data_IF_390690567802
#
_entry.id   IF_390690567802
#
_cell.length_a   1.000
_cell.length_b   1.000
_cell.length_c   1.000
_cell.angle_alpha   90.00
_cell.angle_beta   90.00
_cell.angle_gamma   90.00
#
_symmetry.space_group_name_H-M   'P 1'
#
loop_
_entity.id
_entity.type
_entity.pdbx_description
1 polymer ?
#
# COMPACT_ATOMS: atom_id res chain seq x y z
N UNK A 1 -2.33 -2.27 -34.00
CA UNK A 1 -1.49 -3.25 -33.05
C UNK A 1 -2.53 -3.90 -32.44
N UNK A 2 -3.23 -5.11 -32.48
CA UNK A 2 -3.68 -5.38 -31.10
C UNK A 2 -3.54 -5.10 -30.00
N UNK A 3 -4.49 -4.70 -29.30
CA UNK A 3 -4.08 -4.27 -27.95
C UNK A 3 -3.74 -5.17 -27.11
N UNK A 4 -2.72 -5.49 -26.03
CA UNK A 4 -2.85 -6.80 -24.98
C UNK A 4 -3.35 -6.74 -24.05
N UNK A 5 -4.46 -6.19 -23.81
CA UNK A 5 -5.30 -6.13 -22.74
C UNK A 5 -5.78 -7.33 -22.44
N UNK A 6 -6.57 -7.93 -22.80
CA UNK A 6 -7.11 -9.53 -22.90
C UNK A 6 -5.90 -10.71 -22.83
N UNK A 7 -4.95 -10.29 -23.14
CA UNK A 7 -3.86 -10.91 -23.00
C UNK A 7 -3.42 -12.38 -21.97
N UNK A 8 -2.95 -13.08 -22.21
CA UNK A 8 -3.00 -14.27 -21.44
C UNK A 8 -4.28 -14.77 -20.43
N UNK A 9 -5.30 -14.38 -21.08
CA UNK A 9 -6.65 -15.05 -20.61
C UNK A 9 -7.11 -16.24 -21.47
N UNK A 10 -8.15 -17.41 -21.22
CA UNK A 10 -8.43 -18.30 -21.95
C UNK A 10 -8.90 -18.14 -22.80
N UNK A 11 -9.05 -18.62 -23.89
CA UNK A 11 -10.04 -17.97 -24.74
C UNK A 11 -11.69 -17.75 -24.83
N UNK A 12 -12.18 -18.44 -24.17
CA UNK A 12 -13.64 -18.54 -23.44
C UNK A 12 -13.84 -17.44 -23.33
N UNK A 13 -12.67 -16.76 -21.74
CA UNK A 13 -13.18 -15.83 -20.94
C UNK A 13 -12.66 -14.80 -21.49
N UNK A 14 -11.58 -14.75 -22.35
CA UNK A 14 -11.26 -13.80 -23.82
C UNK A 14 -12.75 -13.28 -24.80
N UNK A 15 -13.19 -14.55 -25.68
CA UNK A 15 -14.58 -13.97 -25.44
C UNK A 15 -15.92 -13.32 -25.04
N UNK A 16 -15.81 -13.74 -23.92
CA UNK A 16 -16.70 -13.48 -22.85
C UNK A 16 -16.65 -11.70 -23.11
N UNK A 17 -14.98 -11.63 -22.26
CA UNK A 17 -14.72 -9.83 -22.03
C UNK A 17 -15.07 -9.14 -23.74
N UNK A 18 -14.38 -9.12 -24.64
CA UNK A 18 -14.57 -9.32 -25.66
C UNK A 18 -16.16 -8.78 -26.48
N UNK A 19 -16.80 -9.64 -26.33
CA UNK A 19 -18.27 -9.62 -27.00
C UNK A 19 -19.00 -8.64 -25.54
N UNK A 20 -18.47 -8.37 -24.58
CA UNK A 20 -19.08 -7.39 -23.84
C UNK A 20 -18.90 -6.27 -23.87
N UNK A 21 -18.09 -6.39 -24.37
CA UNK A 21 -16.90 -4.95 -24.05
C UNK A 21 -16.46 -4.58 -22.74
N UNK A 22 -16.13 -5.83 -21.63
CA UNK A 22 -16.47 -5.44 -20.41
C UNK A 22 -15.85 -6.45 -19.54
N UNK A 23 -14.95 -6.24 -18.72
CA UNK A 23 -14.32 -7.30 -17.68
C UNK A 23 -15.50 -6.94 -16.75
N UNK A 24 -16.00 -8.17 -15.90
CA UNK A 24 -16.83 -8.27 -15.14
C UNK A 24 -15.48 -9.05 -14.08
N UNK A 25 -15.18 -8.04 -12.81
CA UNK A 25 -14.06 -8.50 -12.06
C UNK A 25 -14.26 -9.71 -11.46
N UNK A 26 -15.63 -9.78 -10.59
CA UNK A 26 -15.93 -11.13 -9.93
C UNK A 26 -15.96 -12.03 -10.86
N UNK A 27 -15.82 -12.37 -12.19
CA UNK A 27 -15.30 -13.99 -12.60
C UNK A 27 -13.98 -13.87 -13.16
N UNK A 28 -12.93 -13.09 -13.28
CA UNK A 28 -11.88 -13.22 -13.38
C UNK A 28 -11.38 -13.76 -12.14
N UNK A 29 -10.65 -15.38 -12.38
CA UNK A 29 -10.44 -16.29 -11.41
C UNK A 29 -8.84 -16.60 -11.72
N UNK A 30 -8.30 -17.32 -11.34
CA UNK A 30 -6.71 -17.69 -11.46
C UNK A 30 -6.94 -18.77 -12.58
N UNK A 31 -8.03 -19.39 -12.43
CA UNK A 31 -8.20 -20.35 -13.65
C UNK A 31 -8.18 -20.29 -15.16
N UNK A 32 -9.06 -18.61 -15.14
CA UNK A 32 -9.63 -18.01 -16.70
C UNK A 32 -7.69 -17.41 -16.88
N UNK A 33 -6.39 -17.11 -16.15
CA UNK A 33 -5.59 -17.02 -16.25
C UNK A 33 -4.62 -17.47 -16.84
N UNK A 34 -4.23 -17.88 -18.10
CA UNK A 34 -3.15 -19.00 -18.75
C UNK A 34 -1.77 -19.03 -18.28
N UNK A 35 -1.49 -17.35 -18.18
CA UNK A 35 0.23 -16.88 -17.54
C UNK A 35 0.42 -17.19 -16.02
N UNK A 36 1.33 -18.02 -15.61
CA UNK A 36 1.88 -18.14 -14.51
C UNK A 36 2.88 -17.83 -14.35
N UNK A 37 3.74 -16.46 -13.40
CA UNK A 37 5.10 -16.19 -13.23
C UNK A 37 5.42 -16.78 -11.74
N UNK A 38 6.02 -17.62 -11.74
CA UNK A 38 6.96 -17.65 -10.43
C UNK A 38 7.34 -16.80 -9.64
N UNK A 39 7.34 -16.87 -8.19
CA UNK A 39 7.96 -15.38 -7.44
C UNK A 39 9.11 -15.40 -7.45
N UNK A 40 10.14 -16.27 -8.12
CA UNK A 40 11.94 -15.66 -8.40
C UNK A 40 12.05 -14.73 -9.63
N UNK A 41 10.67 -15.06 -9.72
CA UNK A 41 11.01 -14.29 -11.85
C UNK A 41 10.35 -13.42 -11.81
N UNK A 42 9.55 -12.91 -10.92
CA UNK A 42 8.43 -11.90 -11.01
C UNK A 42 8.85 -10.29 -10.61
N UNK A 43 9.14 -9.73 -12.40
CA UNK A 43 8.96 -8.60 -12.42
C UNK A 43 8.23 -7.69 -13.05
N UNK A 44 7.51 -6.82 -12.06
CA UNK A 44 6.61 -5.97 -12.27
C UNK A 44 6.70 -4.81 -12.67
N UNK A 45 6.25 -4.29 -14.45
CA UNK A 45 5.98 -2.75 -14.60
C UNK A 45 4.88 -2.21 -13.65
N UNK A 46 5.62 -1.63 -12.82
CA UNK A 46 4.68 -1.04 -12.04
C UNK A 46 4.09 0.77 -12.33
N UNK A 47 4.60 1.22 -13.06
CA UNK A 47 4.03 2.48 -14.27
C UNK A 47 2.62 1.89 -14.71
N UNK A 48 2.85 1.33 -15.41
CA UNK A 48 1.59 -0.21 -16.37
C UNK A 48 0.68 -0.96 -15.61
N UNK A 49 0.93 -1.08 -14.24
CA UNK A 49 -0.13 -2.01 -13.32
C UNK A 49 -1.46 -0.95 -13.75
N UNK A 50 -2.49 -1.75 -14.49
CA UNK A 50 -3.76 -1.81 -14.10
C UNK A 50 -4.75 -2.07 -13.09
N UNK A 51 -4.84 -3.75 -12.68
CA UNK A 51 -5.19 -4.11 -11.75
C UNK A 51 -4.56 -5.36 -10.93
N UNK A 52 -4.72 -5.15 -9.44
CA UNK A 52 -4.09 -6.18 -8.65
C UNK A 52 -5.31 -7.14 -7.99
N UNK A 53 -5.50 -8.23 -8.14
CA UNK A 53 -6.63 -8.84 -7.67
C UNK A 53 -6.17 -10.06 -6.67
N UNK A 54 -6.35 -10.14 -5.50
CA UNK A 54 -5.92 -11.54 -4.96
C UNK A 54 -7.27 -12.34 -4.72
N UNK A 55 -7.04 -13.41 -5.29
CA UNK A 55 -8.02 -14.69 -5.18
C UNK A 55 -7.49 -15.70 -4.16
N UNK A 56 -8.37 -14.84 -2.34
CA UNK A 56 -7.84 -16.14 -1.24
C UNK A 56 -7.53 -17.33 -1.21
N UNK A 57 -7.02 -18.39 -0.81
CA UNK A 57 -6.94 -19.68 -0.71
C UNK A 57 -7.50 -20.20 0.38
N UNK A 58 -7.78 -21.56 0.42
CA UNK A 58 -8.36 -21.99 1.66
C UNK A 58 -6.77 -21.88 2.84
N UNK A 59 -7.19 -22.08 4.02
CA UNK A 59 -6.14 -22.18 5.11
C UNK A 59 -5.34 -23.30 4.47
N UNK A 60 -5.56 -24.18 3.57
CA UNK A 60 -4.81 -25.26 3.18
C UNK A 60 -3.60 -24.74 2.01
N UNK A 61 -4.34 -23.70 1.39
CA UNK A 61 -3.74 -23.64 -0.43
C UNK A 61 -3.72 -21.97 -0.43
N UNK A 62 -2.37 -21.59 -0.32
CA UNK A 62 -1.96 -20.08 -0.71
C UNK A 62 -2.68 -19.71 -1.90
N UNK A 63 -3.60 -18.50 -1.62
CA UNK A 63 -3.92 -17.58 -3.02
C UNK A 63 -3.08 -17.32 -3.44
N UNK A 64 -3.82 -16.77 -4.96
CA UNK A 64 -3.27 -16.55 -6.17
C UNK A 64 -3.74 -15.07 -6.38
N UNK A 65 -2.50 -14.66 -6.59
CA UNK A 65 -2.56 -12.94 -7.50
C UNK A 65 -2.56 -12.62 -8.78
N UNK A 66 -3.70 -12.14 -9.07
CA UNK A 66 -4.04 -11.85 -10.65
C UNK A 66 -3.55 -10.08 -10.49
N UNK A 67 -2.53 -10.27 -11.42
CA UNK A 67 -1.71 -9.11 -11.98
C UNK A 67 -2.21 -8.35 -12.81
N UNK A 68 -2.71 -7.08 -13.42
CA UNK A 68 -3.25 -6.88 -15.05
C UNK A 68 -2.15 -5.19 -15.36
N UNK A 69 -1.63 -5.46 -16.28
CA UNK A 69 -0.49 -4.70 -16.93
C UNK A 69 -1.01 -4.18 -18.16
N UNK A 70 -1.02 -2.88 -18.60
CA UNK A 70 -1.07 -2.31 -19.89
C UNK A 70 -0.40 -2.76 -21.33
N UNK A 71 0.75 -3.64 -21.03
CA UNK A 71 1.51 -4.29 -21.69
C UNK A 71 1.94 -5.66 -22.06
N UNK A 72 1.66 -6.01 -20.55
CA UNK A 72 1.72 -7.51 -21.06
C UNK A 72 0.10 -8.34 -20.66
N UNK A 73 -0.59 -7.57 -20.69
CA UNK A 73 -2.21 -8.56 -20.52
C UNK A 73 -2.05 -9.37 -18.89
N UNK A 74 -2.60 -10.16 -18.69
CA UNK A 74 -3.08 -10.90 -17.28
C UNK A 74 -1.85 -11.67 -16.81
N UNK A 75 -1.17 -11.60 -15.82
CA UNK A 75 -0.12 -12.75 -15.22
C UNK A 75 -0.88 -13.27 -14.06
N UNK A 76 -0.74 -14.70 -13.34
CA UNK A 76 -0.96 -14.91 -12.19
C UNK A 76 0.11 -15.43 -11.42
N UNK A 77 0.44 -15.05 -10.04
CA UNK A 77 1.41 -15.92 -9.29
C UNK A 77 0.96 -15.97 -7.66
N UNK A 78 1.96 -16.86 -7.30
CA UNK A 78 1.32 -17.09 -5.78
C UNK A 78 1.74 -16.37 -4.68
N UNK A 79 2.27 -15.14 -5.03
CA UNK A 79 2.69 -14.04 -3.76
C UNK A 79 1.58 -12.80 -3.62
N UNK A 80 1.81 -12.73 -2.51
CA UNK A 80 0.46 -11.91 -1.80
C UNK A 80 0.24 -10.76 -2.40
N UNK A 81 -0.34 -10.04 -2.96
CA UNK A 81 -0.29 -8.37 -3.30
C UNK A 81 0.51 -7.08 -2.06
N UNK A 82 0.71 -8.09 -0.82
CA UNK A 82 0.82 -7.07 0.28
C UNK A 82 2.64 -6.79 0.01
N UNK A 83 2.59 -8.45 -0.02
CA UNK A 83 4.23 -8.89 -1.03
C UNK A 83 4.75 -8.00 -2.08
N UNK A 84 4.31 -8.16 -2.85
CA UNK A 84 4.69 -7.38 -3.80
C UNK A 84 4.51 -6.04 -3.90
N UNK A 85 3.87 -4.93 -2.84
CA UNK A 85 3.79 -3.93 -2.84
C UNK A 85 4.80 -3.40 -1.64
N UNK A 86 4.84 -4.07 -1.42
CA UNK A 86 6.23 -4.59 0.10
C UNK A 86 7.55 -4.11 -0.56
N UNK A 87 7.97 -4.54 -2.09
CA UNK A 87 8.79 -5.05 -2.80
C UNK A 87 9.12 -3.19 -3.26
N UNK A 88 8.01 -2.97 -3.95
CA UNK A 88 8.27 -1.40 -4.17
C UNK A 88 8.77 -0.29 -2.94
N UNK A 89 8.04 -0.71 -1.64
CA UNK A 89 9.01 0.32 -0.52
C UNK A 89 10.47 -0.34 -0.33
N UNK A 90 11.34 -1.30 -0.98
CA UNK A 90 12.73 -1.50 -0.81
C UNK A 90 13.25 -0.27 -0.97
N UNK A 91 12.51 -0.28 -2.63
CA UNK A 91 13.49 0.91 -3.36
C UNK A 91 13.06 2.36 -3.48
N UNK A 92 12.05 2.85 -2.26
CA UNK A 92 11.62 3.68 -2.30
C UNK A 92 11.14 4.10 -0.77
N UNK A 93 11.44 5.37 0.00
CA UNK A 93 11.48 6.19 1.24
C UNK A 93 10.39 6.60 1.49
N UNK A 94 9.20 5.61 1.03
CA UNK A 94 7.54 5.87 1.22
C UNK A 94 7.21 4.24 1.86
N UNK A 95 6.81 4.18 3.27
CA UNK A 95 6.19 2.82 4.06
C UNK A 95 5.03 2.93 4.18
N UNK A 96 4.37 1.92 4.46
CA UNK A 96 2.89 1.75 5.08
C UNK A 96 3.16 2.61 6.04
N UNK A 97 3.61 2.76 7.27
CA UNK A 97 3.05 3.89 8.25
C UNK A 97 2.69 5.49 7.54
N UNK A 98 3.62 5.60 6.83
CA UNK A 98 3.78 7.21 5.79
C UNK A 98 2.40 6.84 4.82
N UNK A 99 2.10 6.07 4.65
CA UNK A 99 0.59 5.84 3.65
C UNK A 99 -0.92 5.85 4.61
N UNK A 100 -0.87 5.12 5.76
CA UNK A 100 -1.97 5.35 6.75
C UNK A 100 -1.99 7.08 7.17
N UNK A 101 -0.12 7.93 7.09
CA UNK A 101 -0.26 9.05 7.71
C UNK A 101 -1.03 9.90 6.98
N UNK A 102 -0.72 9.71 5.34
CA UNK A 102 -1.01 10.87 4.52
C UNK A 102 -2.72 10.17 3.97
N UNK A 103 -2.92 9.10 4.09
CA UNK A 103 -4.95 8.36 4.32
C UNK A 103 -5.11 9.42 5.26
N UNK A 104 -4.97 9.48 6.45
CA UNK A 104 -5.48 10.13 7.57
C UNK A 104 -5.95 11.87 7.38
N UNK A 105 -4.58 12.05 6.66
CA UNK A 105 -4.57 13.93 6.96
C UNK A 105 -5.63 14.06 5.70
N UNK A 106 -5.60 13.31 4.66
CA UNK A 106 -6.94 13.54 3.41
C UNK A 106 -7.71 13.28 3.56
N UNK A 107 -8.28 12.49 4.87
CA UNK A 107 -9.19 12.54 5.50
C UNK A 107 -9.88 10.96 4.66
N UNK A 108 -9.04 9.68 4.44
CA UNK A 108 -9.69 8.61 3.93
C UNK A 108 -9.99 7.90 5.10
N UNK A 109 -10.92 6.66 5.22
CA UNK A 109 -11.38 5.32 5.97
C UNK A 109 -11.16 4.11 5.21
N UNK A 110 -10.90 3.22 5.78
CA UNK A 110 -11.27 1.64 5.99
C UNK A 110 -10.04 1.29 4.79
N UNK A 111 -9.77 0.54 4.13
CA UNK A 111 -8.65 -0.11 3.12
C UNK A 111 -7.58 0.91 2.99
N UNK A 112 -6.54 0.52 2.91
CA UNK A 112 -5.36 1.90 2.35
C UNK A 112 -5.45 1.73 1.13
N UNK A 113 -5.03 2.95 0.36
CA UNK A 113 -4.30 3.08 -0.99
C UNK A 113 -2.66 3.27 -1.14
N UNK A 114 -2.87 2.95 -1.51
CA UNK A 114 -1.25 2.92 -2.35
C UNK A 114 -0.53 3.85 -3.25
N UNK A 115 0.27 5.01 -2.90
CA UNK A 115 0.29 5.79 -3.14
C UNK A 115 1.81 6.13 -3.81
N UNK A 116 2.43 6.25 -5.08
CA UNK A 116 3.82 5.98 -5.21
C UNK A 116 3.97 7.53 -6.82
N UNK A 117 4.25 8.75 -6.62
CA UNK A 117 4.17 8.87 -7.65
C UNK A 117 3.19 9.33 -8.47
N UNK A 118 2.96 8.19 -9.96
CA UNK A 118 2.19 8.01 -10.61
C UNK A 118 1.35 6.72 -10.43
N UNK A 119 1.87 5.94 -9.07
CA UNK A 119 1.03 4.61 -9.34
C UNK A 119 -0.03 5.57 -7.87
N UNK A 120 -1.20 4.70 -8.21
CA UNK A 120 -2.30 5.12 -7.04
C UNK A 120 -2.92 3.82 -7.04
N UNK A 121 -2.92 2.72 -6.25
CA UNK A 121 -3.77 1.80 -6.10
C UNK A 121 -4.59 1.97 -4.93
N UNK A 122 -5.96 1.98 -5.50
CA UNK A 122 -7.02 2.01 -5.09
C UNK A 122 -7.44 1.08 -4.86
N UNK A 123 -8.15 0.49 -3.00
CA UNK A 123 -8.46 -0.51 -2.67
C UNK A 123 -9.77 -0.42 -3.35
N UNK A 124 -10.43 -1.49 -4.39
CA UNK A 124 -11.64 -2.38 -4.52
C UNK A 124 -11.89 -3.26 -3.88
N UNK A 125 -13.41 -3.64 -4.43
CA UNK A 125 -14.17 -5.01 -3.80
C UNK A 125 -13.03 -5.49 -2.19
N UNK A 126 -13.76 -5.13 -1.40
CA UNK A 126 -13.19 -5.50 0.36
C UNK A 126 -13.98 -6.86 0.27
N UNK A 127 -13.65 -8.03 0.07
CA UNK A 127 -14.19 -9.31 0.83
C UNK A 127 -13.55 -9.88 1.69
N UNK A 128 -13.64 -10.55 3.04
CA UNK A 128 -12.63 -11.29 3.69
C UNK A 128 -11.42 -12.25 3.32
N UNK A 129 -11.35 -12.56 1.76
CA UNK A 129 -10.69 -13.05 1.63
C UNK A 129 -9.92 -13.03 0.21
N UNK A 130 -10.92 -11.93 -0.70
CA UNK A 130 -10.67 -11.39 -1.77
C UNK A 130 -10.81 -9.89 -1.85
N UNK A 131 -9.49 -9.27 -2.05
CA UNK A 131 -9.29 -7.90 -1.93
C UNK A 131 -8.45 -7.57 -3.47
N UNK A 132 -9.03 -6.27 -3.82
CA UNK A 132 -7.87 -6.09 -5.05
C UNK A 132 -7.76 -4.49 -5.12
N UNK A 133 -6.70 -3.65 -5.78
CA UNK A 133 -6.66 -2.82 -5.98
C UNK A 133 -6.82 -2.03 -7.12
N UNK A 134 -7.41 -1.02 -7.57
CA UNK A 134 -7.35 -0.57 -9.55
C UNK A 134 -6.33 0.62 -9.12
N UNK A 135 -5.57 0.87 -10.42
CA UNK A 135 -4.71 2.14 -10.65
C UNK A 135 -5.36 3.27 -10.93
N UNK A 136 -5.83 4.11 -10.12
CA UNK A 136 -6.59 5.62 -10.28
C UNK A 136 -6.16 6.35 -11.37
N UNK A 137 -4.60 6.21 -11.85
CA UNK A 137 -4.04 6.37 -13.06
C UNK A 137 -5.00 6.29 -14.10
N UNK A 138 -5.32 5.05 -14.13
CA UNK A 138 -5.94 4.61 -15.00
C UNK A 138 -7.53 5.03 -15.21
N UNK A 139 -8.27 5.21 -14.27
CA UNK A 139 -9.49 5.93 -14.03
C UNK A 139 -9.50 6.75 -14.91
N UNK A 140 -10.84 6.49 -15.89
CA UNK A 140 -11.65 8.04 -16.50
C UNK A 140 -12.79 8.10 -16.10
N UNK A 141 -13.95 7.28 -15.43
CA UNK A 141 -15.13 7.64 -15.01
C UNK A 141 -16.04 6.71 -14.25
N UNK A 142 -15.90 6.64 -13.31
CA UNK A 142 -17.11 5.42 -12.42
C UNK A 142 -18.35 6.18 -12.59
N UNK A 143 -18.95 5.35 -12.88
CA UNK A 143 -20.71 5.10 -12.68
C UNK A 143 -21.44 3.95 -12.25
N UNK A 144 -22.64 4.50 -11.56
CA UNK A 144 -23.36 3.30 -10.81
C UNK A 144 -24.44 2.61 -11.76
N UNK A 145 -23.81 1.23 -11.78
CA UNK A 145 -24.57 0.34 -12.46
C UNK A 145 -25.45 -0.52 -11.73
N UNK A 146 -26.42 -0.77 -12.57
CA UNK A 146 -27.72 -1.21 -11.99
C UNK A 146 -28.26 -1.59 -10.29
N UNK A 147 -28.46 -0.09 -10.15
CA UNK A 147 -28.87 0.24 -8.34
C UNK A 147 -29.94 -0.65 -7.87
N UNK A 148 -30.81 -1.32 -8.76
CA UNK A 148 -32.10 -2.18 -8.54
C UNK A 148 -31.57 -3.83 -7.44
N UNK A 149 -29.96 -3.65 -7.67
CA UNK A 149 -29.71 -5.08 -7.07
C UNK A 149 -29.41 -5.15 -5.45
N UNK A 150 -29.57 -6.28 -4.52
CA UNK A 150 -29.09 -6.35 -3.44
C UNK A 150 -27.76 -5.54 -3.25
N UNK A 151 -26.97 -6.19 -4.35
CA UNK A 151 -25.45 -5.85 -4.85
C UNK A 151 -25.65 -4.38 -5.46
N UNK A 152 -24.66 -3.61 -4.60
CA UNK A 152 -23.95 -2.06 -5.49
C UNK A 152 -23.10 -2.97 -6.56
N UNK A 153 -23.16 -2.21 -7.46
CA UNK A 153 -22.06 -2.45 -8.54
C UNK A 153 -21.83 -1.31 -9.22
N UNK A 154 -20.57 -0.94 -9.96
CA UNK A 154 -19.66 0.06 -10.23
C UNK A 154 -19.06 -0.46 -11.57
N UNK A 155 -19.75 0.52 -13.09
CA UNK A 155 -18.87 0.18 -14.20
C UNK A 155 -17.81 1.42 -14.39
N UNK A 156 -16.73 0.70 -14.35
CA UNK A 156 -15.83 1.63 -14.63
C UNK A 156 -15.23 1.32 -15.89
N UNK A 157 -14.92 2.97 -16.65
CA UNK A 157 -14.39 3.06 -17.58
C UNK A 157 -12.63 3.55 -17.32
N UNK A 158 -12.10 2.83 -18.20
CA UNK A 158 -10.74 3.28 -18.26
C UNK A 158 -10.15 3.87 -19.24
N UNK A 159 -8.99 4.73 -18.88
CA UNK A 159 -8.39 5.91 -20.30
C UNK A 159 -7.80 5.20 -21.37
N UNK A 160 -8.08 3.05 -21.43
CA UNK A 160 -7.38 2.90 -22.59
C UNK A 160 -8.89 2.18 -23.29
N UNK A 161 -10.38 2.66 -23.03
CA UNK A 161 -11.28 2.27 -23.90
C UNK A 161 -12.16 0.78 -22.88
N UNK A 162 -11.43 0.38 -21.74
CA UNK A 162 -11.70 -1.08 -21.76
C UNK A 162 -12.70 -0.53 -20.46
N UNK A 163 -13.86 -1.41 -20.13
CA UNK A 163 -14.72 -1.60 -18.83
C UNK A 163 -14.51 -2.72 -17.70
N UNK A 164 -14.62 -2.15 -16.83
CA UNK A 164 -14.82 -2.88 -15.46
C UNK A 164 -16.10 -2.73 -14.86
N UNK A 165 -16.49 -3.92 -14.61
CA UNK A 165 -17.58 -4.13 -13.94
C UNK A 165 -17.33 -4.72 -12.41
N UNK A 166 -17.62 -4.03 -11.44
CA UNK A 166 -17.05 -4.31 -9.90
C UNK A 166 -18.16 -4.39 -9.02
N UNK A 167 -18.15 -5.15 -8.21
CA UNK A 167 -19.57 -5.30 -7.21
C UNK A 167 -18.88 -4.51 -5.37
N UNK A 168 -18.85 -2.78 -6.10
CA UNK A 168 -19.08 -1.91 -5.57
C UNK A 168 -19.48 -0.62 -5.56
N UNK A 169 -19.63 0.29 -4.90
CA UNK A 169 -20.64 1.68 -5.55
C UNK A 169 -19.21 2.64 -5.75
N UNK A 170 -20.40 3.44 -6.69
CA UNK A 170 -19.56 4.30 -7.26
C UNK A 170 -19.24 5.55 -6.23
N UNK A 171 -20.05 6.01 -5.59
CA UNK A 171 -19.62 6.82 -4.30
C UNK A 171 -18.36 6.57 -3.57
N UNK A 172 -18.35 5.13 -3.01
CA UNK A 172 -17.07 4.45 -2.35
C UNK A 172 -15.77 4.86 -3.30
N UNK A 173 -15.86 4.46 -4.53
CA UNK A 173 -14.69 4.19 -5.48
C UNK A 173 -14.33 5.69 -5.50
N UNK A 174 -15.07 6.76 -5.48
CA UNK A 174 -14.58 8.14 -5.99
C UNK A 174 -15.00 8.85 -4.70
N UNK A 175 -14.78 8.28 -3.44
CA UNK A 175 -14.11 8.95 -2.52
C UNK A 175 -12.63 8.68 -2.07
N UNK A 176 -12.70 7.25 -2.57
CA UNK A 176 -11.26 6.38 -2.54
C UNK A 176 -10.28 7.07 -3.97
N UNK A 177 -10.67 7.19 -4.66
CA UNK A 177 -10.00 7.79 -5.78
C UNK A 177 -9.22 9.28 -5.91
N UNK A 178 -10.80 10.52 -5.17
CA UNK A 178 -10.27 12.21 -4.31
C UNK A 178 -9.27 11.46 -3.35
N UNK A 179 -9.37 10.51 -2.28
CA UNK A 179 -8.43 10.48 -1.49
C UNK A 179 -7.11 10.32 -1.81
N UNK A 180 -6.93 9.41 -2.91
CA UNK A 180 -5.66 9.17 -3.84
C UNK A 180 -4.95 10.04 -4.27
N UNK A 181 -5.76 11.11 -5.11
CA UNK A 181 -5.34 12.53 -5.28
C UNK A 181 -4.66 13.36 -4.57
N UNK A 182 -5.47 13.39 -3.38
CA UNK A 182 -5.04 14.33 -2.46
C UNK A 182 -3.57 13.57 -1.63
N UNK A 183 -3.46 12.25 -1.55
CA UNK A 183 -2.33 11.53 -1.19
C UNK A 183 -1.18 12.31 -2.25
N UNK A 184 -1.26 11.91 -3.41
CA UNK A 184 -0.61 12.30 -4.70
C UNK A 184 -0.30 13.80 -4.42
N UNK A 185 -0.96 14.44 -3.93
CA UNK A 185 -0.52 16.00 -3.83
C UNK A 185 0.33 16.83 -3.31
N UNK A 186 0.06 15.84 -1.63
CA UNK A 186 0.65 16.01 -0.65
C UNK A 186 2.31 15.89 -0.50
N UNK A 187 2.12 14.21 -1.18
CA UNK A 187 3.20 13.79 -1.89
C UNK A 187 4.21 15.16 -2.48
N UNK A 188 3.63 15.35 -3.62
CA UNK A 188 4.49 16.34 -4.83
C UNK A 188 4.62 17.92 -3.54
N UNK A 189 3.99 17.86 -2.73
CA UNK A 189 3.58 19.31 -1.89
C UNK A 189 5.50 18.89 -1.14
N UNK A 190 5.61 17.71 -0.69
CA UNK A 190 6.49 17.79 0.21
C UNK A 190 7.99 17.40 -0.38
N UNK A 191 7.82 16.68 -1.81
CA UNK A 191 8.73 17.07 -2.57
C UNK A 191 9.27 18.52 -3.11
N UNK A 192 8.69 19.35 -3.46
CA UNK A 192 8.61 20.66 -3.80
C UNK A 192 9.28 21.29 -2.71
N UNK A 193 8.88 21.45 -1.44
CA UNK A 193 9.30 21.96 -0.35
C UNK A 193 10.33 20.97 0.21
N UNK A 194 10.99 20.18 -0.21
CA UNK A 194 12.52 19.89 -0.08
C UNK A 194 13.43 20.11 -1.21
N UNK A 195 13.14 20.16 -2.32
CA UNK A 195 13.43 20.68 -3.46
C UNK A 195 13.69 22.43 -2.76
N UNK A 196 13.06 22.96 -2.64
CA UNK A 196 12.93 24.86 -1.90
C UNK A 196 14.03 24.96 -1.01
N UNK A 197 14.12 23.68 0.24
CA UNK A 197 14.73 23.76 1.15
C UNK A 197 16.13 23.62 0.97
N UNK A 198 17.00 22.49 -0.14
CA UNK A 198 17.93 21.99 -0.04
C UNK A 198 18.83 22.40 -2.09
N UNK A 199 17.76 22.88 -2.67
CA UNK A 199 18.25 23.35 -4.04
C UNK A 199 18.75 24.44 -4.47
N UNK A 200 18.54 25.51 -3.25
CA UNK A 200 19.29 26.87 -3.71
C UNK A 200 19.56 27.82 -2.36
N UNK A 201 21.15 28.33 -2.55
CA UNK A 201 21.69 28.83 -1.46
C UNK A 201 20.72 30.21 -0.86
N UNK A 202 19.55 30.15 -0.70
CA UNK A 202 18.30 30.71 0.42
C UNK A 202 18.06 29.57 1.34
N UNK A 203 18.69 30.05 2.64
CA UNK A 203 17.95 29.23 3.87
C UNK A 203 16.78 30.11 4.26
N UNK A 204 16.52 31.63 3.93
CA UNK A 204 15.27 32.33 5.12
C UNK A 204 14.43 32.25 4.00
N UNK A 205 13.16 31.63 4.93
CA UNK A 205 11.82 31.94 4.67
C UNK A 205 11.24 30.33 4.03
N UNK A 206 11.31 29.36 3.80
CA UNK A 206 10.53 28.53 3.03
C UNK A 206 9.37 27.95 4.31
N UNK A 207 8.34 28.66 3.69
CA UNK A 207 7.10 28.52 4.70
C UNK A 207 6.47 26.48 4.58
N UNK A 208 6.47 25.86 6.04
CA UNK A 208 5.94 24.76 5.56
C UNK A 208 4.30 24.89 5.25
N UNK A 209 3.99 24.16 4.03
CA UNK A 209 2.52 23.97 3.80
C UNK A 209 1.72 23.66 5.03
N UNK A 210 0.45 24.40 5.26
CA UNK A 210 -0.59 23.07 6.21
C UNK A 210 -0.81 21.24 6.55
N UNK A 211 -0.87 21.27 5.29
CA UNK A 211 -1.17 19.83 5.30
C UNK A 211 0.26 19.24 5.01
N UNK A 212 1.25 19.50 4.62
CA UNK A 212 2.65 18.69 5.31
C UNK A 212 3.06 19.06 7.14
N UNK A 213 2.64 19.85 7.08
CA UNK A 213 2.69 20.44 8.52
C UNK A 213 1.97 18.73 9.22
N UNK A 214 0.36 18.97 9.20
CA UNK A 214 -0.11 17.96 9.56
C UNK A 214 0.13 16.60 9.12
N UNK A 215 0.36 16.27 8.25
CA UNK A 215 1.18 14.97 7.66
C UNK A 215 2.30 14.65 8.87
N UNK A 216 3.59 15.70 8.99
CA UNK A 216 4.55 15.34 9.82
C UNK A 216 4.13 14.87 11.04
N UNK A 217 3.09 15.97 11.73
CA UNK A 217 2.86 15.63 13.02
C UNK A 217 2.11 14.03 13.22
N UNK A 218 1.35 13.89 12.48
CA UNK A 218 0.71 12.20 12.03
C UNK A 218 1.84 10.74 12.17
N UNK A 219 2.36 11.13 11.24
CA UNK A 219 3.77 10.07 11.08
C UNK A 219 4.23 9.81 12.35
N UNK A 220 4.21 11.21 13.06
CA UNK A 220 5.13 11.18 14.24
C UNK A 220 4.37 10.49 15.81
N UNK A 221 2.96 10.68 15.75
CA UNK A 221 1.91 10.12 16.10
C UNK A 221 1.84 8.74 15.93
N UNK A 222 2.00 8.48 15.07
CA UNK A 222 1.99 6.80 14.77
C UNK A 222 2.96 5.89 15.25
N UNK A 223 4.41 6.49 14.62
CA UNK A 223 5.60 5.76 15.03
C UNK A 223 5.32 5.96 16.44
N UNK A 224 5.29 6.93 17.41
CA UNK A 224 4.94 6.94 19.12
C UNK A 224 4.23 5.74 19.01
N UNK A 225 3.67 5.74 18.78
CA UNK A 225 2.44 4.56 19.20
C UNK A 225 2.60 3.19 18.76
N UNK A 226 3.42 3.12 17.67
CA UNK A 226 3.89 1.95 17.43
C UNK A 226 5.47 1.13 18.55
N UNK A 227 6.07 2.47 18.68
CA UNK A 227 7.05 2.32 19.35
C UNK A 227 6.72 1.72 20.79
N UNK A 228 5.76 2.86 21.36
CA UNK A 228 4.99 2.47 22.93
C UNK A 228 4.84 1.01 22.76
N UNK A 229 3.60 0.50 21.62
CA UNK A 229 3.40 -0.48 21.65
C UNK A 229 3.91 -1.52 21.69
N UNK A 230 5.62 -1.92 20.89
CA UNK A 230 6.94 -2.86 20.70
C UNK A 230 7.48 -2.64 20.96
N UNK A 231 8.30 -1.78 22.41
CA UNK A 231 8.76 -1.31 23.39
C UNK A 231 8.81 -2.55 24.19
N UNK A 232 9.71 -3.17 24.35
CA UNK A 232 9.92 -4.18 25.87
C UNK A 232 9.80 -3.49 26.88
N UNK A 233 8.93 -3.49 27.63
CA UNK A 233 8.12 -3.29 28.78
C UNK A 233 9.24 -1.98 30.32
N UNK A 234 10.58 -2.42 29.74
CA UNK A 234 11.51 -1.80 30.54
C UNK A 234 12.68 -0.57 30.00
N UNK A 235 11.86 0.20 29.08
CA UNK A 235 12.52 1.44 29.21
C UNK A 235 12.51 2.37 30.35
N UNK A 236 13.54 3.08 30.16
CA UNK A 236 13.18 4.08 31.68
C UNK A 236 12.59 5.43 30.59
N UNK A 237 11.76 6.48 31.86
CA UNK A 237 11.44 7.43 30.81
C UNK A 237 12.43 8.14 29.84
N UNK A 238 13.66 8.08 30.10
CA UNK A 238 14.90 9.11 29.62
C UNK A 238 14.94 8.18 28.54
N UNK A 239 15.26 7.26 28.20
CA UNK A 239 15.63 6.17 27.02
C UNK A 239 14.30 6.56 25.70
N UNK A 240 12.81 6.39 26.78
CA UNK A 240 11.75 6.57 25.98
C UNK A 240 11.77 8.03 25.15
N UNK A 241 11.82 9.10 25.58
CA UNK A 241 12.04 10.07 25.82
C UNK A 241 13.35 10.93 24.32
N UNK A 242 14.34 9.57 24.60
CA UNK A 242 15.45 9.76 23.51
C UNK A 242 14.88 8.84 22.24
N UNK A 243 14.03 8.17 22.37
CA UNK A 243 13.45 7.03 21.19
C UNK A 243 12.60 8.04 20.46
N UNK A 244 11.48 8.79 21.58
CA UNK A 244 10.44 10.04 21.13
C UNK A 244 11.43 10.77 20.24
N UNK A 245 12.27 11.52 20.81
CA UNK A 245 12.87 12.82 19.89
C UNK A 245 14.15 12.06 19.13
N UNK A 246 14.65 11.37 18.95
CA UNK A 246 15.26 10.19 18.05
C UNK A 246 14.07 10.40 16.59
N UNK A 247 12.70 10.03 16.97
CA UNK A 247 11.65 10.05 16.25
C UNK A 247 11.34 11.27 15.60
N UNK A 248 11.27 11.78 16.17
CA UNK A 248 11.15 13.68 15.77
C UNK A 248 11.85 13.83 14.95
N UNK A 249 13.44 13.99 14.93
CA UNK A 249 14.45 14.16 14.57
C UNK A 249 14.53 13.80 13.15
N UNK A 250 14.05 12.59 12.88
CA UNK A 250 14.52 11.87 11.70
C UNK A 250 15.79 11.53 11.65
N UNK A 251 16.55 11.72 12.63
CA UNK A 251 18.19 11.24 12.53
C UNK A 251 18.33 9.97 12.89
N UNK A 252 19.13 9.20 11.70
CA UNK A 252 19.55 7.67 12.11
C UNK A 252 19.89 7.38 13.56
N UNK A 253 19.79 6.38 14.29
CA UNK A 253 20.16 6.41 15.60
C UNK A 253 21.96 6.21 15.48
N UNK A 254 22.69 6.79 16.71
CA UNK A 254 24.15 6.52 16.04
C UNK A 254 24.24 5.30 16.66
N UNK A 255 25.21 4.41 15.96
CA UNK A 255 25.79 3.02 15.91
C UNK A 255 26.27 3.33 16.85
N UNK A 256 27.36 3.70 17.16
CA UNK A 256 28.32 4.00 18.56
C UNK A 256 28.17 4.23 19.55
N UNK A 257 27.05 4.70 20.40
CA UNK A 257 26.75 4.98 21.39
C UNK A 257 26.89 3.72 21.99
N UNK A 258 27.92 3.07 22.86
CA UNK A 258 28.03 1.45 24.09
C UNK A 258 27.06 2.12 24.53
N UNK A 259 25.75 1.38 24.36
CA UNK A 259 24.93 0.39 25.29
C UNK A 259 25.67 0.23 26.80
N UNK A 260 24.36 -0.01 27.58
CA UNK A 260 25.28 -0.01 28.73
C UNK A 260 25.70 -1.06 29.40
N UNK A 261 27.11 -1.21 29.36
CA UNK A 261 28.04 -1.94 29.76
C UNK A 261 27.57 -2.39 31.08
N UNK A 262 26.99 -3.57 31.53
CA UNK A 262 26.18 -4.28 32.75
C UNK A 262 25.75 -5.48 32.31
N UNK A 263 25.74 -6.28 31.46
CA UNK A 263 24.97 -7.77 31.71
C UNK A 263 26.02 -8.14 32.67
N UNK A 264 25.87 -8.02 34.07
CA UNK A 264 26.51 -8.72 35.35
C UNK A 264 26.07 -9.70 35.16
N UNK A 265 26.11 -11.28 35.15
CA UNK A 265 25.25 -12.31 35.77
C UNK A 265 24.62 -12.55 37.16
N UNK A 266 23.58 -12.64 36.01
CA UNK A 266 22.42 -13.37 37.55
C UNK A 266 22.87 -15.11 37.26
N UNK A 267 23.97 -15.70 37.97
CA UNK A 267 23.63 -16.88 38.55
C UNK A 267 23.31 -17.21 39.64
N UNK A 268 22.35 -17.69 39.81
CA UNK A 268 21.77 -18.31 41.27
C UNK A 268 22.81 -18.97 42.01
N UNK A 269 23.08 -18.90 43.02
CA UNK A 269 23.11 -19.95 44.28
C UNK A 269 22.94 -19.37 46.08
N UNK A 270 22.24 -19.86 46.20
CA UNK A 270 21.96 -20.21 47.86
C UNK A 270 22.18 -21.42 48.08
N UNK A 271 22.51 -22.05 49.61
CA UNK A 271 23.46 -21.24 50.26
C UNK A 271 24.64 -22.50 50.54
N UNK A 272 25.52 -21.99 51.33
CA UNK A 272 25.40 -22.94 53.10
C UNK A 272 25.29 -22.22 54.16
N UNK A 273 24.54 -22.93 54.93
CA UNK A 273 24.60 -23.08 56.21
C UNK A 273 26.03 -22.93 57.30
N UNK A 274 26.38 -22.54 58.50
CA UNK A 274 26.61 -22.60 59.67
C UNK A 274 26.72 -21.47 61.12
N UNK A 275 26.28 -22.40 62.06
CA UNK A 275 26.87 -21.63 63.19
C UNK A 275 27.48 -20.57 63.31
N UNK A 276 26.98 -19.60 64.16
CA UNK A 276 27.61 -19.42 66.04
C UNK A 276 25.82 -19.07 66.34
#
# INVERSE_FOLDING_TARGET
MQQPAWNNLTAEFRRQVETRNCLVLAQLTPNVVTHQVPSKQLAIDWDHVILLKYCGGSPQRRGTTIVWTAYAGFVRTDVAPRTLIDGIERDSPVTWLDMQAYTDVSGGRGPLSYVLGRLQLIPIENKQNHYSWLNGRYLQTVNPYNSKQAVRQSLIMLKTTNEILIQDSAERLIGKWRTADKIRRVQQMNKEYNDKLYGSHYLANVQLPPDLKKFRIRVQALLMAYVERHLPLNLTTAEMNKVVDAARHNRPWPLDEPGPTSWGNRAERLPPTTHK
#
